data_IF_037036566675
#
_entry.id   IF_037036566675
#
_cell.length_a   1.000
_cell.length_b   1.000
_cell.length_c   1.000
_cell.angle_alpha   90.00
_cell.angle_beta   90.00
_cell.angle_gamma   90.00
#
_symmetry.space_group_name_H-M   'P 1'
#
loop_
_entity.id
_entity.type
_entity.pdbx_description
1 polymer ?
#
# COMPACT_ATOMS: atom_id res chain seq x y z
N UNK A 1 16.61 -14.51 0.49
CA UNK A 1 15.35 -14.69 -0.39
C UNK A 1 14.67 -14.86 -1.46
N UNK A 2 14.81 -13.50 -2.10
CA UNK A 2 14.97 -13.55 -3.64
C UNK A 2 15.86 -14.51 -4.56
N UNK A 3 16.97 -14.92 -4.17
CA UNK A 3 17.84 -15.28 -4.97
C UNK A 3 18.06 -16.79 -4.76
N UNK A 4 17.12 -16.94 -3.33
CA UNK A 4 17.31 -18.28 -2.99
C UNK A 4 15.97 -18.90 -3.50
N UNK A 5 15.11 -18.19 -3.78
CA UNK A 5 14.11 -18.75 -4.61
C UNK A 5 14.45 -18.22 -6.32
N UNK A 6 15.43 -17.79 -6.70
CA UNK A 6 15.46 -17.80 -8.15
C UNK A 6 14.71 -16.41 -8.68
N UNK A 7 14.70 -15.34 -8.09
CA UNK A 7 13.39 -14.46 -8.64
C UNK A 7 14.76 -14.20 -9.76
N UNK A 8 14.24 -13.42 -11.09
CA UNK A 8 14.75 -13.14 -11.92
C UNK A 8 15.59 -11.49 -11.19
N UNK A 9 16.50 -10.73 -12.00
CA UNK A 9 16.23 -9.12 -11.78
C UNK A 9 15.57 -8.38 -12.18
N UNK A 10 15.99 -7.08 -11.21
CA UNK A 10 14.68 -6.01 -11.66
C UNK A 10 14.41 -5.79 -13.00
N UNK A 11 15.68 -6.11 -13.75
CA UNK A 11 15.29 -5.02 -14.83
C UNK A 11 14.72 -6.33 -16.07
N UNK A 12 15.04 -7.28 -15.93
CA UNK A 12 14.52 -8.95 -17.04
C UNK A 12 12.76 -8.96 -16.62
N UNK A 13 12.57 -8.88 -14.75
CA UNK A 13 11.31 -8.70 -14.15
C UNK A 13 10.59 -7.46 -14.73
N UNK A 14 11.11 -6.00 -14.89
CA UNK A 14 9.93 -5.12 -15.63
C UNK A 14 10.21 -5.26 -17.10
N UNK A 15 10.59 -6.00 -17.55
CA UNK A 15 10.88 -6.40 -19.18
C UNK A 15 9.48 -7.53 -19.12
N UNK A 16 9.39 -8.44 -18.14
CA UNK A 16 8.70 -9.76 -18.28
C UNK A 16 7.04 -9.29 -17.48
N UNK A 17 6.99 -7.80 -16.92
CA UNK A 17 5.89 -7.21 -16.42
C UNK A 17 5.50 -5.95 -17.76
N UNK A 18 5.95 -6.23 -19.08
CA UNK A 18 5.86 -5.10 -20.18
C UNK A 18 6.34 -3.62 -19.73
N UNK A 19 7.06 -3.27 -18.87
CA UNK A 19 7.74 -1.94 -18.44
C UNK A 19 9.09 -2.35 -19.29
N UNK A 20 9.49 -0.85 -19.76
CA UNK A 20 10.51 -0.50 -20.00
C UNK A 20 11.81 -1.08 -19.41
N UNK A 21 13.01 -1.66 -19.37
CA UNK A 21 14.36 -1.27 -18.73
C UNK A 21 14.73 -0.72 -18.49
N UNK A 22 15.11 -0.24 -17.66
CA UNK A 22 15.90 1.19 -16.91
C UNK A 22 17.44 0.90 -17.57
N UNK A 23 17.57 1.64 -17.63
CA UNK A 23 19.49 2.13 -18.09
C UNK A 23 19.82 3.11 -17.36
N UNK A 24 19.82 3.45 -16.40
CA UNK A 24 20.62 4.48 -15.43
C UNK A 24 19.82 4.34 -14.15
N UNK A 25 20.55 4.98 -13.13
CA UNK A 25 19.86 5.16 -11.65
C UNK A 25 18.65 6.15 -11.30
N UNK A 26 19.01 6.83 -12.08
CA UNK A 26 17.71 7.99 -12.13
C UNK A 26 16.53 7.81 -13.04
N UNK A 27 16.52 6.46 -13.66
CA UNK A 27 15.43 5.97 -14.27
C UNK A 27 14.35 5.36 -13.13
N UNK A 28 15.14 5.13 -11.91
CA UNK A 28 14.74 4.45 -10.96
C UNK A 28 13.56 5.13 -10.03
N UNK A 29 14.54 6.07 -9.69
CA UNK A 29 14.43 7.22 -8.45
C UNK A 29 15.00 8.47 -9.12
N UNK A 30 13.65 9.33 -8.49
CA UNK A 30 14.36 10.82 -8.37
C UNK A 30 15.16 11.38 -7.44
N UNK A 31 15.45 10.50 -5.90
CA UNK A 31 16.17 10.45 -4.78
C UNK A 31 17.78 10.10 -4.99
N UNK A 32 18.47 11.49 -5.13
CA UNK A 32 19.66 11.18 -5.52
C UNK A 32 20.54 10.49 -4.29
N UNK A 33 19.98 10.52 -3.30
CA UNK A 33 20.67 9.76 -2.04
C UNK A 33 20.61 8.05 -2.49
N UNK A 34 19.65 7.97 -2.68
CA UNK A 34 18.75 6.13 -2.70
C UNK A 34 19.88 5.99 -4.58
N UNK A 35 20.19 7.05 -5.17
CA UNK A 35 20.56 6.48 -6.79
C UNK A 35 22.32 6.29 -6.35
N UNK A 36 22.45 7.28 -5.57
CA UNK A 36 24.04 6.82 -5.39
C UNK A 36 24.43 5.45 -4.59
N UNK A 37 23.57 5.73 -3.21
CA UNK A 37 23.78 4.34 -3.41
C UNK A 37 23.37 2.44 -3.88
N UNK A 38 22.29 2.89 -4.41
CA UNK A 38 22.01 1.85 -5.41
C UNK A 38 23.39 1.43 -5.89
N UNK A 39 23.69 2.72 -6.47
CA UNK A 39 25.17 2.70 -7.48
C UNK A 39 26.57 1.89 -6.66
N UNK A 40 26.42 2.33 -5.74
CA UNK A 40 28.00 2.12 -5.04
C UNK A 40 27.78 0.37 -4.58
N UNK A 41 26.54 -0.41 -4.29
CA UNK A 41 25.76 -1.36 -4.23
C UNK A 41 25.62 -2.51 -5.22
N UNK A 42 25.51 -1.86 -6.07
CA UNK A 42 25.27 -2.96 -7.33
C UNK A 42 26.14 -2.60 -8.68
N UNK A 43 26.79 -1.61 -9.11
CA UNK A 43 27.45 -0.90 -10.09
C UNK A 43 26.89 -0.71 -11.34
N UNK A 44 26.53 -1.55 -11.64
CA UNK A 44 25.12 -1.27 -12.62
C UNK A 44 23.47 -1.78 -12.37
N UNK A 45 22.46 -1.54 -13.06
CA UNK A 45 21.35 -1.50 -12.87
C UNK A 45 20.93 -2.92 -13.16
N UNK A 46 21.50 -3.47 -13.94
CA UNK A 46 20.91 -4.79 -14.81
C UNK A 46 21.20 -5.65 -13.12
N UNK A 47 22.15 -5.49 -12.53
CA UNK A 47 22.13 -6.63 -11.30
C UNK A 47 21.01 -6.37 -9.95
N UNK A 48 20.31 -5.05 -10.11
CA UNK A 48 19.30 -5.28 -9.25
C UNK A 48 18.68 -5.91 -9.15
N UNK A 49 18.53 -6.41 -7.30
CA UNK A 49 17.90 -7.92 -7.40
C UNK A 49 15.85 -7.30 -7.16
N UNK A 50 15.10 -7.64 -7.72
CA UNK A 50 13.83 -7.23 -8.13
C UNK A 50 12.86 -6.10 -6.71
N UNK A 51 12.93 -7.13 -5.68
CA UNK A 51 12.81 -6.58 -4.39
C UNK A 51 13.28 -5.16 -4.11
N UNK A 52 14.69 -4.68 -4.10
CA UNK A 52 15.11 -3.45 -4.06
C UNK A 52 14.92 -2.80 -5.00
N UNK A 53 15.29 -3.17 -6.38
CA UNK A 53 14.87 -2.40 -7.51
C UNK A 53 13.19 -1.55 -7.56
N UNK A 54 12.63 -2.76 -7.84
CA UNK A 54 10.62 -2.12 -7.26
C UNK A 54 10.69 -1.71 -5.97
N UNK A 55 10.94 -1.72 -4.41
CA UNK A 55 11.29 -0.58 -3.45
C UNK A 55 11.70 0.84 -3.93
N UNK A 56 12.53 0.78 -4.52
CA UNK A 56 13.17 2.11 -4.84
C UNK A 56 12.57 3.15 -6.12
N UNK A 57 11.68 2.18 -6.79
CA UNK A 57 11.25 2.95 -7.76
C UNK A 57 10.35 4.56 -6.68
N UNK A 58 9.85 5.00 -7.38
CA UNK A 58 9.41 6.44 -7.26
C UNK A 58 7.65 6.45 -7.22
N UNK A 59 6.94 6.48 -6.22
CA UNK A 59 5.85 6.31 -6.20
C UNK A 59 4.95 6.71 -7.47
N UNK A 60 4.29 5.78 -7.92
CA UNK A 60 2.64 6.37 -8.85
C UNK A 60 1.96 7.19 -7.95
N UNK A 61 1.87 8.03 -8.86
CA UNK A 61 0.48 8.93 -8.25
C UNK A 61 -0.80 8.40 -7.14
N UNK A 62 -0.51 9.12 -6.23
CA UNK A 62 -1.93 8.38 -5.47
C UNK A 62 -1.73 6.84 -4.98
N UNK A 63 -0.52 6.37 -5.02
CA UNK A 63 -0.02 4.68 -4.91
C UNK A 63 1.19 5.10 -3.80
N UNK A 64 1.26 3.93 -2.76
CA UNK A 64 2.66 3.47 -1.77
C UNK A 64 3.72 2.88 -2.61
N UNK A 65 3.50 2.75 -4.27
CA UNK A 65 4.67 1.42 -4.29
C UNK A 65 4.83 2.08 -6.09
N UNK A 66 5.77 1.44 -6.69
CA UNK A 66 6.14 2.34 -8.24
C UNK A 66 5.96 1.48 -8.86
N UNK A 67 6.19 1.47 -10.45
CA UNK A 67 5.41 1.41 -11.39
C UNK A 67 5.56 -0.56 -11.44
N UNK A 68 6.62 -0.54 -11.17
CA UNK A 68 6.65 -2.33 -11.41
C UNK A 68 6.09 -3.09 -10.08
N UNK A 69 5.99 -2.88 -8.97
CA UNK A 69 5.66 -3.29 -8.02
C UNK A 69 3.86 -3.04 -8.14
N UNK A 70 3.43 -1.92 -8.48
CA UNK A 70 1.85 -1.52 -9.01
C UNK A 70 1.22 -2.63 -9.95
N UNK A 71 2.32 -2.66 -10.81
CA UNK A 71 1.79 -4.05 -11.75
C UNK A 71 1.59 -5.33 -11.70
N UNK A 72 2.81 -5.66 -10.70
CA UNK A 72 2.85 -7.09 -9.89
C UNK A 72 1.59 -7.37 -8.98
N UNK A 73 1.15 -6.73 -8.02
CA UNK A 73 0.35 -6.71 -7.13
C UNK A 73 -1.37 -6.39 -7.83
N UNK A 74 -1.17 -5.55 -9.08
CA UNK A 74 -2.69 -5.85 -10.11
C UNK A 74 -2.69 -7.28 -10.43
N UNK A 75 -1.94 -7.61 -11.10
CA UNK A 75 -1.69 -8.69 -11.92
C UNK A 75 -2.20 -10.17 -10.99
N UNK A 76 -1.65 -10.04 -9.65
CA UNK A 76 -1.72 -10.99 -8.90
C UNK A 76 -2.96 -11.31 -8.18
N UNK A 77 -3.64 -9.85 -7.42
CA UNK A 77 -4.87 -9.53 -7.48
C UNK A 77 -6.30 -9.90 -8.08
N UNK A 78 -6.33 -9.20 -9.23
CA UNK A 78 -6.83 -10.00 -10.63
C UNK A 78 -7.05 -11.29 -10.96
N UNK A 79 -5.65 -12.09 -10.79
CA UNK A 79 -5.81 -13.71 -10.93
C UNK A 79 -6.64 -14.16 -9.62
N UNK A 80 -6.26 -14.03 -8.30
CA UNK A 80 -6.69 -14.06 -7.24
C UNK A 80 -8.58 -14.27 -7.27
N UNK A 81 -8.95 -12.69 -7.39
CA UNK A 81 -10.14 -12.56 -8.00
C UNK A 81 -10.81 -13.32 -8.82
N UNK A 82 -10.17 -13.47 -10.42
CA UNK A 82 -10.89 -13.96 -11.18
C UNK A 82 -10.91 -15.71 -11.02
N UNK A 83 -9.65 -16.34 -10.82
CA UNK A 83 -9.93 -17.35 -10.67
C UNK A 83 -10.29 -18.18 -9.15
N UNK A 84 -10.99 -17.04 -7.96
CA UNK A 84 -11.56 -17.42 -7.21
C UNK A 84 -13.13 -18.07 -7.29
N UNK A 85 -13.29 -19.24 -7.35
CA UNK A 85 -14.90 -19.92 -7.51
C UNK A 85 -15.75 -19.12 -6.64
N UNK A 86 -15.82 -18.88 -5.34
CA UNK A 86 -16.55 -18.63 -4.07
C UNK A 86 -16.20 -16.89 -4.17
N UNK A 87 -15.53 -16.67 -5.20
CA UNK A 87 -15.31 -14.74 -5.06
C UNK A 87 -16.69 -14.31 -4.35
N UNK A 88 -16.72 -12.79 -3.52
CA UNK A 88 -18.45 -12.67 -3.11
C UNK A 88 -19.05 -12.30 -3.76
N UNK A 89 -18.63 -11.85 -4.93
CA UNK A 89 -19.39 -11.00 -6.31
C UNK A 89 -20.14 -11.65 -6.89
N UNK A 90 -19.08 -13.00 -7.30
CA UNK A 90 -20.12 -13.98 -8.23
C UNK A 90 -21.33 -14.86 -7.00
N UNK A 91 -20.90 -15.05 -5.80
CA UNK A 91 -21.61 -16.25 -4.96
C UNK A 91 -22.68 -15.02 -4.18
N UNK A 92 -22.54 -14.14 -4.17
CA UNK A 92 -23.92 -13.12 -3.47
C UNK A 92 -24.66 -12.50 -4.52
N UNK A 93 -26.25 -12.07 -4.02
CA UNK A 93 -27.02 -11.60 -5.33
C UNK A 93 -27.85 -10.27 -4.29
N UNK A 94 -28.30 -9.49 -4.76
CA UNK A 94 -29.65 -8.73 -4.19
C UNK A 94 -28.92 -7.54 -2.68
N UNK A 95 -29.49 -7.96 -2.08
CA UNK A 95 -29.56 -7.31 -0.83
C UNK A 95 -28.10 -7.69 -0.20
N UNK A 96 -28.03 -8.97 -0.04
CA UNK A 96 -26.98 -9.64 0.63
C UNK A 96 -25.46 -8.68 -0.27
N UNK A 97 -25.40 -8.85 -0.95
CA UNK A 97 -23.78 -8.51 -2.07
C UNK A 97 -24.29 -6.68 -1.95
N UNK A 98 -25.19 -6.19 -1.81
CA UNK A 98 -25.41 -4.49 -1.06
C UNK A 98 -24.75 -4.35 0.15
N UNK A 99 -24.92 -5.60 1.27
CA UNK A 99 -24.48 -5.37 2.55
C UNK A 99 -23.08 -5.32 3.01
N UNK A 100 -22.98 -6.19 1.72
CA UNK A 100 -20.92 -6.86 1.70
C UNK A 100 -20.30 -5.46 1.20
N UNK A 101 -21.22 -4.94 0.05
CA UNK A 101 -20.06 -4.10 -0.79
C UNK A 101 -20.16 -2.52 0.56
N UNK A 102 -20.94 -2.32 1.17
CA UNK A 102 -21.20 -1.35 2.16
C UNK A 102 -20.50 -1.70 3.45
N UNK A 103 -19.92 -3.03 3.83
CA UNK A 103 -19.36 -3.04 4.79
C UNK A 103 -17.73 -2.16 4.86
N UNK A 104 -17.64 -1.70 5.82
CA UNK A 104 -16.58 -1.08 5.95
C UNK A 104 -15.31 -1.88 7.47
N UNK A 105 -13.94 -1.72 6.72
CA UNK A 105 -13.53 -2.19 8.18
C UNK A 105 -13.68 -1.30 9.61
N UNK A 106 -13.73 0.35 9.16
CA UNK A 106 -14.54 0.64 10.69
C UNK A 106 -15.67 0.28 11.26
N UNK A 107 -16.64 -0.63 10.49
CA UNK A 107 -17.78 -0.95 11.08
C UNK A 107 -17.62 -2.47 11.55
N UNK A 108 -16.83 -3.27 11.16
CA UNK A 108 -16.23 -4.60 11.92
C UNK A 108 -15.42 -4.61 13.26
N UNK A 109 -14.42 -3.32 13.46
CA UNK A 109 -14.45 -2.62 13.99
C UNK A 109 -14.86 -2.41 15.40
N UNK A 110 -16.19 -1.80 14.94
CA UNK A 110 -16.89 -1.12 16.32
C UNK A 110 -17.55 -1.99 16.55
N UNK A 111 -17.96 -3.44 16.13
CA UNK A 111 -18.81 -4.30 16.24
C UNK A 111 -17.89 -5.30 17.49
N UNK A 112 -16.67 -5.16 17.07
CA UNK A 112 -15.91 -5.99 18.05
C UNK A 112 -15.06 -5.71 18.73
N UNK A 113 -15.20 -3.87 19.33
CA UNK A 113 -14.22 -3.42 20.06
C UNK A 113 -14.85 -2.21 20.77
N UNK A 114 -14.44 -2.15 21.79
CA UNK A 114 -14.65 -0.57 22.83
C UNK A 114 -14.38 0.97 22.08
N UNK A 115 -13.79 0.90 21.14
CA UNK A 115 -13.20 2.27 20.40
C UNK A 115 -14.44 3.03 20.30
N UNK A 116 -14.91 4.17 20.49
CA UNK A 116 -15.45 5.32 20.24
C UNK A 116 -15.08 5.98 19.16
N UNK A 117 -14.05 6.30 19.06
CA UNK A 117 -13.42 7.51 18.42
C UNK A 117 -13.11 6.30 17.12
N UNK A 118 -13.45 6.83 15.71
CA UNK A 118 -13.02 5.73 14.52
C UNK A 118 -13.30 6.80 13.07
N UNK A 119 -12.13 6.51 12.50
CA UNK A 119 -12.37 7.33 11.51
C UNK A 119 -13.25 6.00 10.10
N UNK A 120 -13.91 6.90 9.02
CA UNK A 120 -14.80 5.99 8.83
C UNK A 120 -13.61 5.24 7.22
N UNK A 121 -12.88 5.85 6.93
CA UNK A 121 -12.17 5.23 6.49
C UNK A 121 -10.49 4.88 6.70
N UNK A 122 -10.19 3.38 7.63
CA UNK A 122 -9.43 3.45 8.54
C UNK A 122 -7.93 3.35 8.18
N UNK A 123 -7.42 2.97 5.98
CA UNK A 123 -6.76 3.01 5.60
C UNK A 123 -6.22 4.35 5.32
N UNK A 124 -6.44 5.66 5.46
CA UNK A 124 -5.83 7.24 5.16
C UNK A 124 -6.30 7.90 6.46
N UNK A 125 -4.69 8.10 6.84
CA UNK A 125 -5.39 9.59 7.75
C UNK A 125 -6.48 10.76 7.67
N UNK A 126 -6.75 11.07 8.07
CA UNK A 126 -7.79 12.20 8.42
C UNK A 126 -7.72 12.99 9.54
N UNK A 127 -7.09 14.21 9.89
CA UNK A 127 -7.11 15.49 10.68
C UNK A 127 -8.80 15.79 11.06
N UNK A 128 -9.62 15.30 10.89
CA UNK A 128 -11.21 15.22 10.97
C UNK A 128 -11.69 14.78 12.38
N UNK A 129 -10.96 13.49 12.43
CA UNK A 129 -11.44 12.79 13.75
C UNK A 129 -10.19 13.53 15.38
N UNK A 130 -9.52 14.10 14.98
CA UNK A 130 -8.39 14.73 15.99
C UNK A 130 -9.54 15.62 16.67
N UNK A 131 -10.05 16.71 16.28
CA UNK A 131 -11.22 17.86 16.60
C UNK A 131 -12.33 16.90 17.49
N UNK A 132 -13.00 15.89 17.08
CA UNK A 132 -13.52 15.35 18.35
C UNK A 132 -12.79 14.30 19.48
N UNK A 133 -11.79 14.71 19.03
CA UNK A 133 -11.27 13.74 20.40
C UNK A 133 -10.82 15.12 21.66
N UNK A 134 -10.11 16.35 20.80
CA UNK A 134 -10.07 17.43 21.79
C UNK A 134 -11.46 17.95 22.62
N UNK A 135 -12.83 17.69 22.13
CA UNK A 135 -13.81 18.18 22.71
C UNK A 135 -14.56 17.51 23.32
N UNK A 136 -14.19 15.88 23.78
CA UNK A 136 -14.48 15.02 24.69
C UNK A 136 -13.35 13.98 25.62
N UNK A 137 -12.77 15.38 25.68
CA UNK A 137 -11.61 14.83 27.12
C UNK A 137 -12.47 16.02 28.17
N UNK A 138 -12.35 15.10 29.41
CA UNK A 138 -12.30 16.34 30.83
C UNK A 138 -12.21 17.43 30.93
N UNK A 139 -13.61 18.30 30.80
CA UNK A 139 -12.40 19.88 30.41
C UNK A 139 -12.40 19.55 32.61
N UNK A 140 -10.75 19.69 32.23
CA UNK A 140 -9.54 20.33 33.47
C UNK A 140 -10.15 21.64 34.13
N UNK A 141 -11.14 21.14 35.06
CA UNK A 141 -11.17 22.82 35.62
C UNK A 141 -10.33 23.38 36.49
N UNK A 142 -9.60 24.89 36.25
CA UNK A 142 -8.98 25.50 36.20
C UNK A 142 -8.77 25.77 38.04
N UNK A 143 -7.80 25.06 38.59
CA UNK A 143 -8.05 25.69 40.15
C UNK A 143 -8.35 27.48 40.31
N UNK A 144 -8.96 27.73 40.95
CA UNK A 144 -9.16 29.01 41.32
C UNK A 144 -8.32 29.23 42.33
N UNK A 145 -7.09 30.21 42.33
CA UNK A 145 -5.94 30.29 43.30
C UNK A 145 -7.00 31.26 44.24
N UNK A 146 -6.40 31.46 45.41
CA UNK A 146 -6.78 32.34 46.31
C UNK A 146 -6.23 34.10 46.25
#
# INVERSE_FOLDING_TARGET
RGRDHGLADYNTTRAAYGLPRVRTFSDITTDRTTQAKLKTLYGSVDNIDLWIGGLAEDHVRESSVGPLFQRIIVDQFMRLRSGDRNWYETTFTGRELGQLRSTRLSDVLRRNTSLRTLQHNVFVWNESVEKTNQLQGPSAAKPRRP
#
